data_IF_507356711541
#
_entry.id   IF_507356711541
#
_cell.length_a   1.000
_cell.length_b   1.000
_cell.length_c   1.000
_cell.angle_alpha   90.00
_cell.angle_beta   90.00
_cell.angle_gamma   90.00
#
_symmetry.space_group_name_H-M   'P 1'
#
loop_
_entity.id
_entity.type
_entity.pdbx_description
1 polymer ?
#
# COMPACT_ATOMS: atom_id res chain seq x y z
N UNK A 1 -0.13 -3.64 4.40
CA UNK A 1 0.05 -4.61 3.09
C UNK A 1 -1.53 -5.22 2.96
N UNK A 2 -2.46 -5.78 3.93
CA UNK A 2 -4.01 -5.58 3.76
C UNK A 2 -4.74 -4.44 3.17
N UNK A 3 -4.39 -3.49 3.17
CA UNK A 3 -4.49 -2.14 2.61
C UNK A 3 -4.85 -2.17 1.08
N UNK A 4 -4.11 -2.73 0.36
CA UNK A 4 -3.74 -3.29 -0.48
C UNK A 4 -4.48 -4.44 -1.16
N UNK A 5 -5.51 -5.13 -1.04
CA UNK A 5 -6.34 -6.43 -1.06
C UNK A 5 -6.66 -6.11 -2.18
N UNK A 6 -7.07 -5.07 -2.80
CA UNK A 6 -7.90 -4.73 -4.28
C UNK A 6 -6.82 -4.80 -5.35
N UNK A 7 -5.32 -4.49 -5.25
CA UNK A 7 -4.27 -4.36 -5.76
C UNK A 7 -3.49 -5.88 -5.87
N UNK A 8 -3.73 -6.76 -4.18
CA UNK A 8 -3.31 -7.38 -3.95
C UNK A 8 -4.63 -8.91 -4.94
N UNK A 9 -5.55 -8.57 -5.30
CA UNK A 9 -6.44 -9.42 -6.36
C UNK A 9 -5.53 -9.47 -7.64
N UNK A 10 -4.78 -8.24 -8.22
CA UNK A 10 -4.29 -8.17 -9.75
C UNK A 10 -3.53 -9.45 -9.73
N UNK A 11 -3.01 -9.88 -8.23
CA UNK A 11 -1.88 -11.08 -8.62
C UNK A 11 -2.23 -12.49 -8.26
N UNK A 12 -3.62 -12.63 -7.60
CA UNK A 12 -4.07 -13.28 -7.91
C UNK A 12 -4.81 -14.50 -8.57
N UNK A 13 -5.51 -13.60 -9.43
CA UNK A 13 -6.60 -13.60 -10.29
C UNK A 13 -6.23 -13.01 -11.98
N UNK A 14 -5.19 -13.97 -12.63
CA UNK A 14 -4.68 -14.04 -13.84
C UNK A 14 -5.61 -13.04 -14.88
N UNK A 15 -6.14 -12.18 -15.40
CA UNK A 15 -6.64 -11.24 -16.60
C UNK A 15 -8.40 -11.30 -15.92
N UNK A 16 -8.23 -11.41 -14.28
CA UNK A 16 -9.67 -10.73 -13.35
C UNK A 16 -9.75 -9.53 -13.34
N UNK A 17 -8.38 -8.67 -13.33
CA UNK A 17 -8.68 -7.17 -12.79
C UNK A 17 -9.57 -6.38 -13.69
N UNK A 18 -8.30 -6.23 -14.82
CA UNK A 18 -8.98 -5.54 -16.08
C UNK A 18 -10.35 -6.22 -16.50
N UNK A 19 -10.85 -7.14 -16.39
CA UNK A 19 -12.15 -7.39 -16.77
C UNK A 19 -13.31 -7.20 -15.73
N UNK A 20 -12.97 -6.93 -14.47
CA UNK A 20 -14.12 -6.80 -13.13
C UNK A 20 -14.00 -5.23 -13.68
N UNK A 21 -13.03 -4.52 -13.97
CA UNK A 21 -13.37 -2.81 -13.89
C UNK A 21 -13.63 -2.81 -15.42
N UNK A 22 -13.67 -3.77 -16.24
CA UNK A 22 -14.08 -2.99 -17.56
C UNK A 22 -13.10 -2.52 -18.25
N UNK A 23 -11.48 -3.03 -18.10
CA UNK A 23 -11.05 -1.73 -18.88
C UNK A 23 -10.05 -2.65 -19.57
N UNK A 24 -9.74 -2.07 -21.05
CA UNK A 24 -7.95 -3.08 -21.75
C UNK A 24 -7.10 -3.27 -20.47
N UNK A 25 -6.38 -4.44 -20.98
CA UNK A 25 -4.83 -4.28 -20.64
C UNK A 25 -4.20 -3.51 -20.25
N UNK A 26 -4.14 -2.33 -21.45
CA UNK A 26 -3.02 -1.27 -21.67
C UNK A 26 -3.59 -0.59 -20.84
N UNK A 27 -4.85 -0.31 -20.45
CA UNK A 27 -5.49 0.86 -19.82
C UNK A 27 -5.16 0.34 -17.86
N UNK A 28 -5.25 -0.77 -17.63
CA UNK A 28 -4.75 -1.22 -16.34
C UNK A 28 -3.35 -1.17 -16.02
N UNK A 29 -2.42 -0.80 -17.27
CA UNK A 29 -1.18 -0.65 -17.09
C UNK A 29 -1.51 0.42 -16.73
N UNK A 30 -2.08 1.50 -17.44
CA UNK A 30 -1.49 2.91 -16.98
C UNK A 30 -1.82 2.63 -15.28
N UNK A 31 -3.15 2.35 -14.98
CA UNK A 31 -3.55 2.70 -13.63
C UNK A 31 -2.21 1.91 -12.62
N UNK A 32 -1.73 0.78 -12.87
CA UNK A 32 0.04 0.58 -12.07
C UNK A 32 0.92 1.23 -12.31
N UNK A 33 0.93 2.02 -13.56
CA UNK A 33 1.95 2.92 -13.51
C UNK A 33 1.90 4.30 -12.61
N UNK A 34 0.28 4.69 -12.32
CA UNK A 34 0.13 5.44 -11.25
C UNK A 34 0.85 5.21 -10.07
N UNK A 35 0.88 3.97 -9.48
CA UNK A 35 1.32 3.80 -8.30
C UNK A 35 3.32 4.18 -8.18
N UNK A 36 4.03 4.15 -9.37
CA UNK A 36 5.24 4.73 -8.85
C UNK A 36 5.40 6.20 -9.11
N UNK A 37 4.12 6.83 -9.76
CA UNK A 37 4.05 8.60 -10.26
C UNK A 37 3.75 8.97 -8.58
N UNK A 38 2.74 8.14 -7.57
CA UNK A 38 1.60 9.05 -6.42
C UNK A 38 3.28 8.43 -5.27
N UNK A 39 3.90 7.29 -5.67
CA UNK A 39 5.08 6.87 -4.45
C UNK A 39 6.24 8.52 -4.35
N UNK A 40 6.34 8.53 -5.78
CA UNK A 40 7.78 9.34 -5.94
C UNK A 40 7.43 10.77 -5.57
N UNK A 41 6.06 11.29 -6.14
CA UNK A 41 5.84 12.91 -6.00
C UNK A 41 5.05 13.12 -4.58
N UNK A 42 3.65 11.87 -4.06
CA UNK A 42 3.73 11.83 -2.82
C UNK A 42 4.57 12.16 -1.75
N UNK A 43 5.40 11.37 -1.52
CA UNK A 43 6.49 10.81 -0.65
C UNK A 43 7.50 12.03 -0.45
N UNK A 44 7.93 12.86 -1.47
CA UNK A 44 8.53 13.76 -1.46
C UNK A 44 8.10 15.13 -0.43
N UNK A 45 6.95 15.22 -1.31
CA UNK A 45 5.84 16.22 -0.85
C UNK A 45 4.85 16.27 0.15
N UNK A 46 4.92 15.14 0.83
CA UNK A 46 3.92 14.75 2.11
C UNK A 46 4.27 14.04 3.12
N UNK A 47 5.41 13.68 2.89
CA UNK A 47 6.14 12.48 4.05
C UNK A 47 5.96 13.29 5.39
N UNK A 48 6.23 14.67 5.55
CA UNK A 48 6.27 15.76 6.62
C UNK A 48 4.71 15.19 7.04
N UNK A 49 3.83 14.71 6.84
CA UNK A 49 2.47 15.45 7.09
C UNK A 49 2.44 13.45 8.45
N UNK A 50 2.93 12.85 8.39
CA UNK A 50 3.15 11.98 9.23
C UNK A 50 3.68 12.26 10.79
N UNK A 51 4.54 13.70 10.49
CA UNK A 51 5.11 14.13 11.87
C UNK A 51 3.77 14.90 12.40
N UNK A 52 2.83 15.47 11.77
CA UNK A 52 2.12 16.76 12.59
C UNK A 52 0.89 15.69 12.87
N UNK A 53 0.16 14.67 12.64
CA UNK A 53 -0.88 14.26 13.14
C UNK A 53 -0.38 12.46 13.50
N UNK A 54 -1.41 12.80 14.40
CA UNK A 54 -1.88 11.62 15.46
C UNK A 54 -1.69 9.92 14.60
N UNK A 55 -0.34 9.34 14.69
CA UNK A 55 -0.65 7.90 13.86
C UNK A 55 -2.32 7.22 13.46
N UNK A 56 -2.44 7.47 15.06
CA UNK A 56 -3.89 6.62 15.09
C UNK A 56 -4.63 7.10 14.00
N UNK A 57 -4.89 8.28 13.68
CA UNK A 57 -6.06 9.08 12.98
C UNK A 57 -5.30 8.98 12.03
N UNK A 58 -4.23 9.21 11.45
CA UNK A 58 -3.68 8.49 10.18
C UNK A 58 -3.72 7.20 9.52
N UNK A 59 -3.52 6.43 10.48
CA UNK A 59 -3.87 4.97 9.95
C UNK A 59 -5.57 4.43 10.01
N UNK A 60 -6.23 5.22 10.55
CA UNK A 60 -7.87 5.00 10.71
C UNK A 60 -8.24 5.58 9.19
N UNK A 61 -7.79 6.74 8.94
CA UNK A 61 -8.19 7.63 7.80
C UNK A 61 -7.99 7.23 7.05
N UNK A 62 -6.83 6.51 6.39
CA UNK A 62 -6.10 5.78 5.52
C UNK A 62 -6.53 4.46 5.13
N UNK A 63 -6.93 3.49 5.80
CA UNK A 63 -7.66 2.70 6.33
C UNK A 63 -8.93 2.60 5.31
N UNK A 64 -10.16 3.58 6.34
CA UNK A 64 -11.09 3.87 5.79
C UNK A 64 -11.53 4.62 3.98
N UNK A 65 -10.37 5.49 4.13
CA UNK A 65 -9.94 6.32 2.89
C UNK A 65 -10.01 5.10 1.24
N UNK A 66 -8.82 4.29 1.80
CA UNK A 66 -8.92 3.25 0.54
C UNK A 66 -9.73 2.36 0.92
N UNK A 67 -10.37 1.92 1.84
CA UNK A 67 -11.51 0.87 2.00
C UNK A 67 -13.10 1.50 1.22
N UNK A 68 -13.30 2.91 1.56
CA UNK A 68 -14.54 3.42 1.12
C UNK A 68 -14.47 3.84 -1.11
N UNK A 69 -13.33 4.25 -0.82
CA UNK A 69 -12.68 3.75 -2.30
C UNK A 69 -13.17 2.71 -3.25
N UNK A 70 -12.30 2.01 -2.52
CA UNK A 70 -12.19 0.75 -3.12
C UNK A 70 -13.71 -0.42 -3.44
N UNK A 71 -14.82 0.39 -2.43
CA UNK A 71 -15.81 0.14 -1.84
C UNK A 71 -16.46 0.97 -3.45
N UNK A 72 -16.61 2.03 -3.56
CA UNK A 72 -16.92 2.64 -4.88
C UNK A 72 -16.77 1.96 -6.24
N UNK A 73 -15.43 1.90 -6.20
CA UNK A 73 -15.03 0.92 -8.17
C UNK A 73 -15.60 0.03 -7.72
N UNK A 74 -15.70 -0.83 -7.07
CA UNK A 74 -16.43 -2.85 -6.93
C UNK A 74 -18.02 -2.23 -6.97
N UNK A 75 -19.12 -1.30 -6.73
CA UNK A 75 -19.83 -1.18 -6.80
C UNK A 75 -20.12 -0.49 -8.32
N UNK A 76 -19.55 0.70 -8.52
CA UNK A 76 -19.85 0.92 -9.95
C UNK A 76 -18.93 0.83 -11.09
N UNK A 77 -18.04 -0.44 -10.88
CA UNK A 77 -17.34 -1.12 -12.17
C UNK A 77 -18.66 -1.87 -12.94
N UNK A 78 -18.37 -2.51 -14.28
CA UNK A 78 -17.46 -1.89 -15.00
C UNK A 78 -18.47 -0.61 -15.98
N UNK A 79 -18.78 0.19 -15.25
CA UNK A 79 -19.42 1.14 -15.82
C UNK A 79 -18.60 2.71 -15.37
N UNK A 80 -17.48 2.92 -14.92
CA UNK A 80 -16.47 3.87 -14.65
C UNK A 80 -15.61 4.67 -15.80
N UNK A 81 -15.84 5.80 -15.91
CA UNK A 81 -15.24 5.78 -17.10
C UNK A 81 -13.44 6.39 -16.90
N UNK A 82 -12.28 6.08 -17.49
CA UNK A 82 -11.19 5.71 -17.70
C UNK A 82 -10.79 7.19 -16.67
N UNK A 83 -10.88 8.07 -16.65
CA UNK A 83 -10.33 9.50 -15.54
C UNK A 83 -10.83 9.43 -14.31
N UNK A 84 -12.41 9.01 -14.41
CA UNK A 84 -12.75 8.61 -12.73
C UNK A 84 -11.78 7.56 -12.15
N UNK A 85 -11.74 6.44 -12.65
CA UNK A 85 -11.14 5.61 -12.40
C UNK A 85 -9.72 5.97 -12.27
N UNK A 86 -8.41 6.75 -13.03
CA UNK A 86 -7.43 7.18 -12.68
C UNK A 86 -7.09 8.38 -11.61
N UNK A 87 -8.49 8.91 -10.97
CA UNK A 87 -8.89 9.83 -10.21
C UNK A 87 -8.72 8.87 -8.54
N UNK A 88 -9.70 7.81 -8.95
CA UNK A 88 -9.70 6.69 -7.76
C UNK A 88 -8.66 6.42 -7.03
N UNK A 89 -7.98 5.45 -7.76
CA UNK A 89 -6.99 4.62 -8.32
C UNK A 89 -5.35 5.95 -7.27
N UNK A 90 -5.40 7.14 -7.90
CA UNK A 90 -5.06 8.09 -7.07
C UNK A 90 -5.04 7.82 -5.74
N UNK A 91 -6.41 8.64 -5.42
CA UNK A 91 -6.76 8.79 -4.01
C UNK A 91 -6.54 7.54 -3.29
N UNK A 92 -6.35 6.59 -3.98
CA UNK A 92 -6.37 5.06 -3.13
C UNK A 92 -4.88 4.71 -2.61
N UNK A 93 -4.01 5.26 -3.79
CA UNK A 93 -2.78 4.83 -3.94
C UNK A 93 -2.16 5.91 -2.59
N UNK A 94 -3.18 7.17 -2.76
CA UNK A 94 -2.23 8.29 -1.86
C UNK A 94 -2.83 8.00 -0.41
N UNK A 95 -3.87 7.15 -0.07
CA UNK A 95 -4.36 6.66 1.32
C UNK A 95 -3.44 5.73 1.79
N UNK A 96 -2.94 4.73 0.75
CA UNK A 96 -1.82 4.15 1.35
C UNK A 96 -0.44 3.36 1.25
N UNK A 97 0.23 4.36 0.58
CA UNK A 97 1.40 4.63 0.30
C UNK A 97 2.04 6.28 0.87
N UNK A 98 1.04 7.01 0.36
CA UNK A 98 1.58 8.39 1.12
C UNK A 98 1.24 8.48 2.72
N UNK A 99 0.68 8.20 2.99
CA UNK A 99 -0.02 8.88 4.50
C UNK A 99 0.12 7.63 5.39
N UNK A 100 -0.45 6.03 5.16
CA UNK A 100 -0.29 5.00 5.88
C UNK A 100 1.03 4.16 5.85
N UNK A 101 1.67 4.09 5.20
CA UNK A 101 3.19 3.54 4.75
C UNK A 101 4.09 4.29 5.98
N UNK A 102 4.07 5.73 5.80
CA UNK A 102 4.92 6.33 7.11
C UNK A 102 4.74 6.14 7.98
N UNK A 103 3.12 6.58 8.59
CA UNK A 103 2.96 6.01 9.62
C UNK A 103 2.73 4.89 10.41
N UNK A 104 2.51 3.80 9.60
CA UNK A 104 3.13 2.45 10.39
C UNK A 104 4.50 2.05 10.47
N UNK A 105 5.47 2.82 9.69
CA UNK A 105 7.16 2.45 10.26
C UNK A 105 6.84 3.58 11.55
N UNK A 106 6.19 4.92 11.79
CA UNK A 106 7.00 5.43 12.70
C UNK A 106 6.08 4.59 13.85
N UNK A 107 4.57 3.82 13.80
CA UNK A 107 4.84 3.18 14.57
C UNK A 107 5.62 1.90 14.86
N UNK A 108 6.09 1.16 14.63
CA UNK A 108 7.02 0.47 14.34
C UNK A 108 8.36 0.75 15.19
N UNK A 109 8.40 1.64 15.07
CA UNK A 109 9.61 2.40 15.32
C UNK A 109 9.88 2.79 17.08
N UNK A 110 8.53 3.02 17.15
CA UNK A 110 7.92 4.17 18.25
C UNK A 110 7.75 3.12 19.32
N UNK A 111 7.43 1.72 18.86
CA UNK A 111 6.88 0.35 19.72
C UNK A 111 8.42 -0.27 20.45
N UNK A 112 9.51 -0.23 20.25
CA UNK A 112 10.54 -0.23 20.98
C UNK A 112 11.66 0.20 20.91
N UNK A 113 12.53 0.13 22.01
CA UNK A 113 14.64 0.65 21.78
C UNK A 113 15.03 -0.03 20.62
N UNK A 114 16.38 1.35 20.00
CA UNK A 114 16.66 1.11 18.84
C UNK A 114 17.60 -0.58 18.90
N UNK A 115 17.87 -1.04 19.51
CA UNK A 115 18.35 -2.52 20.20
C UNK A 115 17.96 -3.38 19.35
N UNK A 116 16.22 -3.34 19.41
CA UNK A 116 15.22 -4.40 19.12
C UNK A 116 14.67 -3.86 17.73
N UNK A 117 14.67 -2.99 17.09
CA UNK A 117 14.50 -2.55 16.12
C UNK A 117 14.26 -3.20 15.02
N UNK A 118 15.22 -3.96 14.63
CA UNK A 118 15.37 -5.34 13.83
C UNK A 118 14.96 -6.52 14.09
N UNK A 119 14.07 -6.58 14.95
CA UNK A 119 13.45 -7.96 15.29
C UNK A 119 11.86 -7.10 15.23
N UNK A 120 11.67 -6.46 15.75
CA UNK A 120 10.29 -5.73 15.23
C UNK A 120 9.79 -5.30 14.05
N UNK A 121 10.56 -5.07 13.12
CA UNK A 121 10.84 -5.22 11.40
C UNK A 121 10.38 -6.99 11.11
N UNK A 122 11.57 -7.68 11.93
CA UNK A 122 12.07 -9.24 11.38
C UNK A 122 10.07 -9.20 11.57
N UNK A 123 9.39 -9.53 12.68
CA UNK A 123 8.32 -10.13 13.44
C UNK A 123 6.99 -9.34 12.02
N UNK A 124 7.30 -7.85 12.20
CA UNK A 124 6.03 -7.01 11.46
C UNK A 124 6.17 -7.82 9.59
N UNK A 125 7.25 -8.02 9.02
CA UNK A 125 7.21 -8.75 7.76
C UNK A 125 7.11 -10.25 7.65
N UNK A 126 7.00 -11.09 8.76
CA UNK A 126 6.77 -11.70 8.53
C UNK A 126 5.24 -12.56 9.10
N UNK A 127 4.37 -11.54 10.03
CA UNK A 127 3.10 -11.80 10.25
C UNK A 127 2.23 -10.79 8.43
N UNK A 128 3.19 -10.23 8.14
CA UNK A 128 2.65 -9.28 6.40
C UNK A 128 2.71 -10.88 5.62
N UNK A 129 3.90 -11.83 5.68
CA UNK A 129 3.66 -12.64 5.02
C UNK A 129 3.16 -13.68 5.17
N UNK A 130 2.62 -14.38 6.72
CA UNK A 130 1.41 -15.34 7.35
C UNK A 130 0.16 -15.00 6.33
N UNK A 131 -0.20 -13.33 6.45
CA UNK A 131 -1.61 -13.03 6.01
C UNK A 131 -1.72 -12.64 4.82
N UNK A 132 -0.37 -12.14 3.90
CA UNK A 132 -0.49 -12.70 2.98
C UNK A 132 -0.99 -13.99 1.80
N UNK A 133 -0.45 -14.80 2.74
CA UNK A 133 -0.43 -16.79 2.46
C UNK A 133 -1.94 -16.95 2.84
N UNK A 134 -2.60 -16.48 4.18
CA UNK A 134 -3.83 -16.70 4.07
C UNK A 134 -4.80 -16.38 3.30
N UNK A 135 -4.63 -14.62 2.81
CA UNK A 135 -5.72 -14.17 1.86
C UNK A 135 -5.19 -14.67 0.23
N UNK A 136 -4.32 -15.65 -0.18
CA UNK A 136 -4.02 -15.91 -1.20
C UNK A 136 -4.79 -17.86 -1.03
N UNK A 137 -4.44 -17.98 0.21
CA UNK A 137 -5.47 -18.90 -0.06
C UNK A 137 -7.12 -18.91 -0.20
N UNK A 138 -7.50 -18.05 0.75
CA UNK A 138 -8.62 -17.70 1.01
C UNK A 138 -9.32 -17.23 -0.77
N UNK A 139 -8.51 -16.62 -1.15
CA UNK A 139 -8.40 -16.05 -3.23
C UNK A 139 -8.70 -17.26 -3.72
N UNK A 140 -7.75 -18.42 -3.59
CA UNK A 140 -7.28 -19.74 -4.11
C UNK A 140 -9.12 -20.58 -4.04
N UNK A 141 -9.62 -20.73 -2.89
CA UNK A 141 -10.45 -20.98 -2.51
C UNK A 141 -11.94 -20.58 -3.17
N UNK A 142 -11.80 -19.52 -3.09
CA UNK A 142 -13.14 -17.99 -3.96
C UNK A 142 -13.38 -19.01 -5.48
N UNK A 143 -11.82 -19.03 -5.50
CA UNK A 143 -11.61 -19.18 -7.24
C UNK A 143 -11.74 -20.76 -7.36
N UNK A 144 -11.53 -21.54 -6.10
CA UNK A 144 -12.06 -22.82 -6.67
C UNK A 144 -13.85 -23.30 -6.63
N UNK A 145 -13.87 -22.63 -6.06
CA UNK A 145 -15.62 -22.10 -5.93
C UNK A 145 -16.74 -21.78 -7.20
N UNK A 146 -16.13 -20.86 -8.16
CA UNK A 146 -16.09 -19.98 -9.23
C UNK A 146 -16.81 -18.92 -8.64
N UNK A 147 -16.28 -18.76 -7.52
CA UNK A 147 -17.07 -17.31 -6.84
C UNK A 147 -16.53 -15.68 -7.56
N UNK A 148 -17.66 -15.38 -7.92
CA UNK A 148 -17.62 -13.81 -9.03
C UNK A 148 -16.74 -12.98 -8.40
N UNK A 149 -16.48 -12.33 -9.40
CA UNK A 149 -14.72 -11.94 -9.16
C UNK A 149 -15.53 -10.38 -8.65
N UNK A 150 -16.55 -9.94 -8.42
CA UNK A 150 -16.94 -8.57 -7.91
C UNK A 150 -17.20 -8.85 -6.40
N UNK A 151 -17.59 -9.95 -6.09
CA UNK A 151 -17.89 -10.77 -4.98
C UNK A 151 -16.17 -10.96 -3.88
N UNK A 152 -15.73 -11.23 -4.83
CA UNK A 152 -14.23 -11.47 -4.48
C UNK A 152 -13.35 -9.94 -4.27
N UNK A 153 -14.10 -9.22 -4.89
CA UNK A 153 -13.32 -7.67 -5.05
C UNK A 153 -14.32 -6.92 -3.46
N UNK A 154 -15.45 -6.86 -3.31
CA UNK A 154 -16.18 -6.93 -2.12
C UNK A 154 -15.93 -7.16 -0.85
N UNK A 155 -15.34 -8.61 -0.61
CA UNK A 155 -14.84 -9.21 0.52
C UNK A 155 -13.09 -8.54 0.95
N UNK A 156 -12.41 -8.12 -0.36
CA UNK A 156 -11.14 -7.62 0.00
C UNK A 156 -11.99 -6.03 0.42
N UNK A 157 -13.00 -5.06 0.01
CA UNK A 157 -13.15 -3.74 0.79
C UNK A 157 -13.05 -4.40 2.21
N UNK A 158 -14.61 -5.19 2.36
CA UNK A 158 -15.12 -5.48 4.11
C UNK A 158 -13.49 -5.91 5.03
N UNK A 159 -12.68 -6.73 4.13
CA UNK A 159 -11.60 -6.73 5.36
C UNK A 159 -10.59 -5.55 5.11
N UNK A 160 -10.59 -5.11 4.51
CA UNK A 160 -9.87 -3.53 4.68
C UNK A 160 -9.99 -2.46 5.72
N UNK A 161 -12.08 -2.76 5.27
CA UNK A 161 -12.69 -1.36 6.57
C UNK A 161 -12.99 -2.12 8.05
N UNK A 162 -12.95 -2.97 8.17
CA UNK A 162 -12.61 -4.12 9.37
C UNK A 162 -10.97 -3.73 10.02
N UNK A 163 -10.24 -4.16 9.15
CA UNK A 163 -9.17 -2.95 9.52
C UNK A 163 -9.06 -2.22 10.11
N UNK A 164 -9.41 -1.12 9.36
CA UNK A 164 -9.48 0.45 9.89
C UNK A 164 -9.98 0.22 10.78
N UNK A 165 -11.21 -0.62 11.05
CA UNK A 165 -11.66 -0.61 12.72
C UNK A 165 -11.41 -1.11 13.39
N UNK A 166 -9.94 -2.13 13.38
CA UNK A 166 -9.42 -2.64 14.28
C UNK A 166 -8.29 -1.81 14.57
N UNK A 167 -7.39 -0.85 13.96
CA UNK A 167 -6.61 0.27 14.42
C UNK A 167 -6.82 1.00 15.26
N UNK A 168 -8.11 1.27 15.41
CA UNK A 168 -9.03 2.45 16.39
C UNK A 168 -8.82 1.70 17.56
N UNK A 169 -8.69 0.41 17.93
CA UNK A 169 -8.97 0.04 19.10
C UNK A 169 -7.94 -0.86 19.85
N UNK A 170 -6.96 -1.37 19.00
CA UNK A 170 -5.55 -1.58 18.66
C UNK A 170 -4.29 -0.29 19.12
N UNK A 171 -4.27 0.96 17.95
CA UNK A 171 -3.66 1.69 17.89
C UNK A 171 -3.85 2.50 19.53
N UNK A 172 -2.72 2.79 19.84
CA UNK A 172 -2.67 3.56 21.22
C UNK A 172 -2.95 5.48 20.86
N UNK A 173 -3.72 6.01 21.50
CA UNK A 173 -3.91 7.65 20.91
C UNK A 173 -2.94 8.35 20.75
N UNK A 174 -1.53 8.36 22.14
CA UNK A 174 -0.42 8.46 22.68
C UNK A 174 0.69 7.99 21.88
N UNK A 175 1.04 7.31 21.16
CA UNK A 175 1.91 7.16 20.22
C UNK A 175 3.35 7.95 20.70
N UNK A 176 3.80 8.70 21.74
CA UNK A 176 4.38 9.36 21.89
C UNK A 176 5.92 8.99 21.06
N UNK A 177 6.26 9.24 20.50
CA UNK A 177 7.54 9.46 19.54
C UNK A 177 8.37 9.73 20.31
N UNK A 178 9.66 8.91 20.84
CA UNK A 178 10.33 9.39 22.12
C UNK A 178 10.86 10.93 22.06
N UNK A 179 11.49 11.39 23.26
CA UNK A 179 11.61 12.60 23.92
C UNK A 179 11.71 13.70 23.39
N UNK A 180 11.35 14.48 24.08
CA UNK A 180 10.10 16.47 24.04
C UNK A 180 11.26 17.11 23.14
N UNK A 181 12.20 16.86 22.79
CA UNK A 181 13.07 17.77 21.66
C UNK A 181 12.95 17.50 19.50
N UNK A 182 12.45 16.32 19.19
CA UNK A 182 11.72 16.81 18.10
C UNK A 182 11.27 18.01 18.20
N UNK A 183 11.99 19.37 17.96
CA UNK A 183 11.66 20.36 17.11
C UNK A 183 10.59 19.69 15.89
N UNK A 184 9.27 20.45 15.33
CA UNK A 184 8.41 20.45 14.60
C UNK A 184 9.34 20.56 13.67
N UNK A 185 10.72 20.19 12.87
CA UNK A 185 11.26 20.66 11.58
C UNK A 185 10.21 21.39 10.52
N UNK A 186 10.55 22.50 10.32
CA UNK A 186 10.02 23.65 9.45
C UNK A 186 10.03 22.66 7.75
N UNK A 187 8.69 22.73 7.15
CA UNK A 187 8.60 21.82 6.33
C UNK A 187 10.09 22.24 5.04
N UNK A 188 10.38 23.61 5.31
CA UNK A 188 11.77 24.44 4.51
C UNK A 188 12.98 22.99 5.47
N UNK A 189 13.26 22.88 6.46
CA UNK A 189 14.27 21.70 7.24
C UNK A 189 13.87 20.55 6.26
N UNK A 190 13.14 20.00 6.45
CA UNK A 190 12.53 18.86 5.63
C UNK A 190 13.53 18.86 4.36
N UNK A 191 12.96 19.49 3.27
CA UNK A 191 13.52 19.98 1.90
C UNK A 191 15.17 20.10 2.13
N UNK A 192 15.97 21.17 3.05
CA UNK A 192 17.08 20.77 3.02
C UNK A 192 17.62 19.53 3.25
N UNK A 193 16.85 18.81 4.26
CA UNK A 193 17.73 17.46 4.68
C UNK A 193 17.53 16.43 3.62
N UNK A 194 16.71 16.87 2.38
CA UNK A 194 16.30 15.62 1.58
C UNK A 194 17.48 16.05 0.71
N UNK A 195 17.82 17.41 0.50
CA UNK A 195 19.15 18.04 -0.27
C UNK A 195 20.28 17.48 0.15
N UNK A 196 20.56 17.43 1.66
CA UNK A 196 21.70 16.64 1.85
C UNK A 196 22.13 15.45 1.68
N UNK A 197 20.80 14.43 1.88
CA UNK A 197 20.97 13.12 1.86
C UNK A 197 20.98 12.32 0.42
N UNK A 198 20.70 13.55 -0.49
CA UNK A 198 20.47 13.01 -1.78
C UNK A 198 22.46 13.10 -2.24
N UNK A 199 22.88 13.64 -1.77
CA UNK A 199 24.52 13.89 -2.11
C UNK A 199 25.53 12.59 -1.69
N UNK A 200 25.16 11.93 -0.63
CA UNK A 200 25.60 10.77 0.00
C UNK A 200 25.30 9.33 -1.15
N UNK A 201 26.34 9.51 -1.71
CA UNK A 201 26.39 8.12 -2.70
C UNK A 201 25.93 6.59 -1.90
N UNK A 202 25.85 6.45 -0.61
CA UNK A 202 25.49 5.37 0.10
C UNK A 202 24.02 5.29 -0.22
N UNK A 203 23.72 6.42 -0.18
CA UNK A 203 21.82 6.04 -0.70
C UNK A 203 21.46 5.67 -2.03
N UNK A 204 22.12 6.69 -3.28
CA UNK A 204 22.16 5.93 -4.59
C UNK A 204 22.21 4.45 -4.57
N UNK A 205 23.25 4.01 -3.98
CA UNK A 205 23.79 2.51 -4.34
C UNK A 205 22.73 1.62 -3.14
N UNK A 206 22.38 2.01 -2.14
CA UNK A 206 21.38 1.13 -1.66
C UNK A 206 19.45 1.16 -1.96
N UNK A 207 19.94 2.58 -3.01
CA UNK A 207 18.63 2.64 -3.79
C UNK A 207 18.31 1.59 -4.78
N UNK A 208 20.00 1.86 -5.89
CA UNK A 208 20.15 1.06 -6.98
C UNK A 208 19.59 -0.64 -6.50
N UNK A 209 19.88 -1.19 -5.58
CA UNK A 209 20.25 -2.48 -4.80
C UNK A 209 18.39 -2.75 -4.85
N UNK A 210 17.84 -2.16 -4.04
CA UNK A 210 16.38 -1.83 -3.76
C UNK A 210 15.83 -2.27 -4.67
N UNK A 211 15.97 -1.19 -6.36
CA UNK A 211 15.32 -1.25 -7.37
C UNK A 211 15.88 -2.48 -8.23
N UNK A 212 16.71 -2.70 -8.21
CA UNK A 212 17.14 -4.02 -8.97
C UNK A 212 16.43 -5.11 -8.64
N UNK A 213 16.63 -5.32 -7.01
CA UNK A 213 16.05 -7.06 -6.15
C UNK A 213 14.72 -6.64 -6.38
N UNK A 214 13.57 -5.46 -5.79
CA UNK A 214 12.42 -5.72 -5.33
C UNK A 214 11.90 -5.03 -7.03
N UNK A 215 12.70 -4.62 -8.24
CA UNK A 215 12.01 -4.29 -8.97
C UNK A 215 11.07 -5.49 -10.19
N UNK A 216 12.19 -6.03 -10.27
CA UNK A 216 12.43 -7.98 -10.41
C UNK A 216 11.54 -8.87 -9.79
N UNK A 217 11.43 -9.01 -8.61
CA UNK A 217 10.30 -9.53 -7.68
C UNK A 217 8.85 -8.69 -8.30
N UNK A 218 8.47 -7.75 -8.22
CA UNK A 218 7.07 -7.24 -8.51
C UNK A 218 7.32 -7.10 -10.20
N UNK A 219 7.47 -7.03 -10.79
CA UNK A 219 7.64 -7.54 -12.48
C UNK A 219 7.13 -8.84 -12.44
N UNK A 220 7.70 -9.79 -12.08
CA UNK A 220 8.07 -11.22 -11.98
C UNK A 220 6.30 -11.66 -11.59
N UNK A 221 6.21 -11.18 -10.21
CA UNK A 221 4.73 -11.04 -9.48
C UNK A 221 3.55 -10.69 -10.24
N UNK A 222 4.34 -9.53 -10.85
CA UNK A 222 3.03 -9.46 -11.72
C UNK A 222 2.59 -9.74 -13.03
N UNK A 223 3.54 -10.05 -13.95
CA UNK A 223 3.35 -10.77 -15.05
C UNK A 223 3.38 -12.58 -15.24
N UNK A 224 3.50 -12.89 -14.15
CA UNK A 224 4.50 -14.81 -14.09
C UNK A 224 2.73 -15.46 -14.28
N UNK A 225 1.79 -14.98 -13.87
CA UNK A 225 0.87 -15.64 -13.83
C UNK A 225 0.11 -15.87 -16.06
N UNK A 226 0.38 -14.66 -16.05
CA UNK A 226 -0.14 -14.42 -17.83
C UNK A 226 1.01 -15.07 -18.29
N UNK A 227 2.35 -15.30 -18.07
CA UNK A 227 3.45 -15.78 -19.27
C UNK A 227 3.28 -17.72 -19.00
N UNK A 228 2.69 -17.96 -17.53
CA UNK A 228 2.36 -19.37 -17.77
C UNK A 228 0.97 -19.48 -18.33
N UNK A 229 -0.01 -19.05 -18.49
CA UNK A 229 -1.06 -18.97 -19.21
C UNK A 229 -0.95 -19.03 -20.99
N UNK A 230 0.23 -17.99 -21.36
CA UNK A 230 0.65 -18.05 -22.64
C UNK A 230 1.31 -19.33 -23.19
N UNK A 231 2.16 -19.85 -22.44
CA UNK A 231 3.11 -20.87 -22.50
C UNK A 231 2.14 -22.59 -22.14
N UNK A 232 1.08 -22.71 -21.76
CA UNK A 232 0.11 -23.40 -21.87
C UNK A 232 -0.77 -23.64 -23.02
#
# INVERSE_FOLDING_TARGET
SIIICILGYKKSVPGGFPAALGVTDQEAGYLYSMQGLVILVGTIALGWVGDRFSIRNIMLLSSLGVGCISLFITLFSPGLSMPVLLACFFSMLFFSEVLFKPANFKALRSSTSEEHQGLVFGLFEFGRGVLAFLISLLWAGMLYYQVAPKTMMLASCVIVLLTGLAVYFVVPKDVKVGDEDTHVESSMEAIKGIGYVAKLPVVWIAGLNVFCIYGTFVAAGTYFARFLQAGL
#
